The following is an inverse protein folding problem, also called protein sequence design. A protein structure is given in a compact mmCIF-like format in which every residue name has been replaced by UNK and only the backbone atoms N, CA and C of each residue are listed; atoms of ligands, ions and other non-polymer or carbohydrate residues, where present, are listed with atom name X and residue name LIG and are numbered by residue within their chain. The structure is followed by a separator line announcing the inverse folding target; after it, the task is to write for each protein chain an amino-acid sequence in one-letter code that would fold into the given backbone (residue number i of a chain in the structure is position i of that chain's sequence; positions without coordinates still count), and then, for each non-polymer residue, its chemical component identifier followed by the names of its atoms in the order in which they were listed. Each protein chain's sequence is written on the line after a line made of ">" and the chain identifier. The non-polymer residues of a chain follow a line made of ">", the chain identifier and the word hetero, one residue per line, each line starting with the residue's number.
data_IF_187678240340
#
_entry.id   IF_187678240340
#
_cell.length_a   1.000
_cell.length_b   1.000
_cell.length_c   1.000
_cell.angle_alpha   90.00
_cell.angle_beta   90.00
_cell.angle_gamma   90.00
#
_symmetry.space_group_name_H-M   'P 1'
#
loop_
_entity.id
_entity.type
_entity.pdbx_description
1 polymer ?
#
# COMPACT_ATOMS: atom_id res chain seq x y z
N UNK A 1 -16.33 34.36 14.85
CA UNK A 1 -16.37 33.16 14.73
C UNK A 1 -15.72 32.66 13.44
N UNK A 2 -14.18 32.74 13.58
CA UNK A 2 -13.08 32.31 12.37
C UNK A 2 -13.22 31.29 11.82
N UNK A 3 -12.98 31.14 10.74
CA UNK A 3 -12.70 29.58 10.19
C UNK A 3 -11.30 29.57 10.22
N UNK A 4 -10.83 28.87 10.98
CA UNK A 4 -9.72 28.46 11.43
C UNK A 4 -8.82 27.58 10.61
N UNK A 5 -8.47 27.75 9.59
CA UNK A 5 -6.65 26.81 8.83
C UNK A 5 -6.59 25.21 9.22
N UNK A 6 -6.09 25.02 7.65
CA UNK A 6 -5.37 24.07 7.42
C UNK A 6 -5.79 22.58 8.48
N UNK A 7 -5.09 21.24 6.82
CA UNK A 7 -4.42 20.59 6.57
C UNK A 7 -4.01 20.68 4.88
N UNK A 8 -3.96 21.84 4.30
CA UNK A 8 -3.39 21.25 3.18
C UNK A 8 -2.33 20.41 2.83
N UNK A 9 -3.00 18.91 2.85
CA UNK A 9 -1.86 17.72 2.44
C UNK A 9 -1.10 19.12 0.99
N UNK A 10 0.21 19.51 1.54
CA UNK A 10 1.22 19.67 0.19
C UNK A 10 2.09 18.04 -0.21
N UNK A 11 1.72 17.77 -1.03
CA UNK A 11 2.33 16.81 -1.68
C UNK A 11 3.92 16.89 -2.00
N UNK A 12 4.58 17.28 -1.14
CA UNK A 12 6.00 16.77 -1.13
C UNK A 12 6.06 16.41 -2.50
N UNK A 13 7.56 17.17 -3.55
CA UNK A 13 7.96 16.79 -4.59
C UNK A 13 8.20 15.77 -4.40
N UNK A 14 7.70 14.68 -5.24
CA UNK A 14 7.53 13.20 -5.31
C UNK A 14 8.97 12.81 -6.62
N UNK A 15 10.01 12.95 -6.29
CA UNK A 15 11.31 12.71 -7.09
C UNK A 15 11.74 11.45 -6.72
N UNK A 16 11.27 10.49 -6.45
CA UNK A 16 11.65 9.19 -6.26
C UNK A 16 10.87 8.31 -7.35
N UNK A 17 11.99 7.13 -7.60
CA UNK A 17 11.83 6.44 -8.84
C UNK A 17 10.54 5.58 -8.44
N UNK A 18 10.05 4.64 -9.76
CA UNK A 18 9.37 4.31 -9.75
C UNK A 18 9.31 2.85 -9.05
N UNK A 19 10.68 2.40 -8.92
CA UNK A 19 11.06 1.09 -8.19
C UNK A 19 10.62 1.37 -6.57
N UNK A 20 11.40 2.36 -5.95
CA UNK A 20 11.31 2.80 -4.92
C UNK A 20 9.78 3.15 -4.34
N UNK A 21 8.99 3.72 -4.86
CA UNK A 21 7.75 3.57 -5.13
C UNK A 21 7.16 2.53 -4.56
N UNK A 22 7.10 1.57 -5.60
CA UNK A 22 6.72 0.17 -4.89
C UNK A 22 7.35 -0.28 -4.06
N UNK A 23 8.66 -0.33 -3.68
CA UNK A 23 9.12 -0.78 -2.07
C UNK A 23 9.10 0.06 -0.96
N UNK A 24 8.23 1.36 -0.85
CA UNK A 24 7.85 2.36 0.18
C UNK A 24 6.38 0.96 0.37
N UNK A 25 5.34 1.49 -0.85
CA UNK A 25 4.29 0.85 -1.48
C UNK A 25 4.11 -0.45 0.04
N UNK A 26 4.82 -1.99 -0.82
CA UNK A 26 5.02 -2.58 -0.21
C UNK A 26 5.45 -3.27 1.40
N UNK A 27 6.64 -2.07 1.95
CA UNK A 27 6.98 -1.94 3.27
C UNK A 27 5.75 -1.74 4.02
N UNK A 28 4.96 -0.58 3.67
CA UNK A 28 3.72 0.14 3.97
C UNK A 28 2.54 -0.82 4.37
N UNK A 29 2.68 -1.66 3.57
CA UNK A 29 1.66 -2.94 3.63
C UNK A 29 1.88 -4.20 4.38
N UNK A 30 3.04 -4.68 4.43
CA UNK A 30 3.97 -5.54 5.06
C UNK A 30 3.75 -5.31 6.57
N UNK A 31 4.27 -3.70 6.44
CA UNK A 31 4.17 -3.32 8.48
C UNK A 31 2.81 -3.52 9.07
N UNK A 32 1.67 -2.88 7.88
CA UNK A 32 0.08 -3.02 8.44
C UNK A 32 -0.47 -4.48 8.38
N UNK A 33 -0.19 -5.38 7.87
CA UNK A 33 -0.23 -6.61 8.02
C UNK A 33 0.60 -6.90 9.60
N UNK A 34 1.84 -6.79 9.45
CA UNK A 34 2.13 -7.05 11.20
C UNK A 34 1.32 -6.55 12.22
N UNK A 35 0.87 -5.28 11.95
CA UNK A 35 0.34 -4.55 13.03
C UNK A 35 -0.58 -5.05 13.38
N UNK A 36 -1.80 -5.41 12.22
CA UNK A 36 -3.05 -6.59 12.54
C UNK A 36 -2.22 -7.96 12.49
N UNK A 37 -1.32 -8.22 12.79
CA UNK A 37 -1.07 -9.85 13.08
C UNK A 37 -1.37 -10.94 12.35
N UNK A 38 -1.76 -10.57 11.09
CA UNK A 38 -1.74 -11.57 10.22
C UNK A 38 -0.72 -12.28 9.47
N UNK A 39 -0.90 -13.26 9.27
CA UNK A 39 0.44 -14.37 8.55
C UNK A 39 0.04 -13.60 6.84
N UNK A 40 1.17 -13.85 6.36
CA UNK A 40 1.15 -14.08 4.49
C UNK A 40 0.35 -14.89 3.96
N UNK A 41 0.29 -16.35 4.83
CA UNK A 41 -0.88 -17.31 4.03
C UNK A 41 -2.14 -16.78 4.50
N UNK A 42 -2.52 -16.43 5.69
CA UNK A 42 -4.08 -15.65 5.69
C UNK A 42 -4.38 -14.97 5.22
N UNK A 43 -3.49 -13.97 4.54
CA UNK A 43 -3.85 -12.66 3.73
C UNK A 43 -3.79 -13.69 2.34
N UNK A 44 -3.03 -13.84 1.40
CA UNK A 44 -2.81 -14.54 0.41
C UNK A 44 -4.18 -15.30 0.48
N UNK A 45 -4.69 -15.83 1.16
CA UNK A 45 -5.65 -17.04 0.68
C UNK A 45 -7.44 -16.31 0.95
N UNK A 46 -7.30 -15.18 1.84
CA UNK A 46 -8.27 -14.13 1.85
C UNK A 46 -8.27 -13.84 0.51
N UNK A 47 -7.20 -13.19 -0.03
CA UNK A 47 -6.98 -12.42 -1.40
C UNK A 47 -7.29 -13.20 -2.16
N UNK A 48 -7.45 -14.90 -2.35
CA UNK A 48 -6.97 -15.82 -3.54
C UNK A 48 -5.83 -15.59 -4.08
N UNK A 49 -4.86 -15.41 -3.70
CA UNK A 49 -3.67 -15.46 -4.81
C UNK A 49 -2.62 -16.24 -4.33
N UNK A 50 -1.62 -16.84 -5.31
CA UNK A 50 -0.56 -17.33 -4.51
C UNK A 50 0.17 -16.07 -3.34
N UNK A 51 0.83 -17.09 -2.07
CA UNK A 51 1.61 -16.35 -0.96
C UNK A 51 2.60 -15.46 -1.78
N UNK A 52 3.18 -15.90 -2.50
CA UNK A 52 4.33 -15.51 -3.03
C UNK A 52 4.34 -14.12 -4.07
N UNK A 53 3.11 -14.26 -4.18
CA UNK A 53 2.81 -12.63 -4.77
C UNK A 53 3.08 -11.97 -3.90
N UNK A 54 1.98 -12.08 -2.77
CA UNK A 54 2.00 -11.16 -1.41
C UNK A 54 3.20 -10.73 -1.26
N UNK A 55 4.24 -11.98 -0.79
CA UNK A 55 5.54 -11.60 -0.77
C UNK A 55 6.59 -10.85 -1.65
N UNK A 56 6.19 -10.87 -3.07
CA UNK A 56 6.94 -9.75 -3.79
C UNK A 56 6.21 -8.73 -4.06
N UNK A 57 4.77 -8.80 -3.18
CA UNK A 57 4.35 -7.28 -3.85
C UNK A 57 4.73 -6.39 -1.95
N UNK A 58 4.92 -6.78 -1.10
CA UNK A 58 5.80 -6.67 0.02
C UNK A 58 7.26 -6.43 0.12
N UNK A 59 7.93 -6.70 -0.79
CA UNK A 59 8.96 -5.99 -0.83
C UNK A 59 9.23 -5.73 -2.14
N UNK A 60 7.96 -4.99 -2.58
CA UNK A 60 8.31 -3.88 -3.92
C UNK A 60 8.87 -4.47 -5.23
N UNK A 61 9.52 -5.52 -5.47
CA UNK A 61 9.31 -6.49 -6.44
C UNK A 61 8.02 -5.95 -8.02
N UNK A 62 7.30 -6.20 -7.25
CA UNK A 62 5.93 -5.79 -8.21
C UNK A 62 4.67 -4.92 -7.25
N UNK A 63 3.74 -4.43 -7.81
CA UNK A 63 2.52 -3.22 -7.24
C UNK A 63 1.87 -4.30 -7.65
N UNK A 64 0.18 -4.11 -6.83
CA UNK A 64 -0.90 -4.71 -7.26
C UNK A 64 -1.86 -4.04 -8.07
N UNK A 65 -2.64 -4.38 -8.43
CA UNK A 65 -3.44 -4.17 -9.38
C UNK A 65 -4.30 -3.55 -8.20
N UNK A 66 -5.44 -2.22 -8.68
CA UNK A 66 -6.31 -1.42 -7.70
C UNK A 66 -7.04 -2.37 -7.13
N UNK A 67 -7.72 -3.42 -7.44
CA UNK A 67 -8.80 -4.69 -7.17
C UNK A 67 -7.77 -4.99 -5.60
N UNK A 68 -6.51 -5.51 -5.70
CA UNK A 68 -6.02 -6.21 -5.15
C UNK A 68 -5.41 -4.88 -4.27
N UNK A 69 -5.24 -3.92 -4.41
CA UNK A 69 -5.35 -2.91 -3.45
C UNK A 69 -6.13 -2.80 -2.75
N UNK A 70 -7.24 -2.64 -3.00
CA UNK A 70 -8.26 -2.34 -2.14
C UNK A 70 -8.50 -3.49 -1.08
N UNK A 71 -8.57 -4.63 -1.62
CA UNK A 71 -8.76 -5.48 -0.78
C UNK A 71 -7.63 -6.17 -0.18
N UNK A 72 -6.56 -5.01 0.01
CA UNK A 72 -5.24 -5.22 1.08
C UNK A 72 -5.86 -4.07 2.37
N UNK A 73 -6.68 -3.45 1.79
CA UNK A 73 -6.85 -1.71 2.44
C UNK A 73 -7.98 -2.44 3.63
N UNK A 74 -9.06 -3.48 2.95
CA UNK A 74 -10.21 -3.62 3.93
C UNK A 74 -9.28 -4.72 4.83
N UNK A 75 -8.82 -5.78 4.41
CA UNK A 75 -8.48 -6.77 5.45
C UNK A 75 -7.15 -6.10 6.31
N UNK A 76 -6.62 -5.18 5.71
CA UNK A 76 -5.71 -4.83 6.74
C UNK A 76 -6.16 -3.33 7.49
N UNK A 77 -7.46 -3.02 7.60
CA UNK A 77 -7.85 -1.79 7.77
C UNK A 77 -7.03 -0.52 7.68
N UNK A 78 -6.61 -0.37 6.55
CA UNK A 78 -5.81 0.85 5.71
C UNK A 78 -7.00 1.64 4.97
N UNK A 79 -6.86 2.86 5.83
CA UNK A 79 -7.29 4.02 4.92
C UNK A 79 -6.23 4.56 3.55
N UNK A 80 -6.54 4.44 2.46
CA UNK A 80 -5.92 4.46 1.03
C UNK A 80 -5.97 6.17 1.47
N UNK A 81 -6.10 6.77 1.97
CA UNK A 81 -5.70 8.13 1.78
C UNK A 81 -3.85 8.08 2.64
N UNK A 82 -3.96 7.35 3.30
CA UNK A 82 -2.49 7.00 4.34
C UNK A 82 -1.65 6.18 3.58
N UNK A 83 -1.84 5.95 2.21
CA UNK A 83 -0.86 4.95 1.09
C UNK A 83 0.05 5.43 0.56
N UNK A 84 1.39 5.06 0.45
CA UNK A 84 1.93 6.25 -0.48
C UNK A 84 1.42 5.94 -1.43
N UNK A 85 1.96 7.11 -2.43
CA UNK A 85 1.21 7.16 -3.86
C UNK A 85 1.45 5.72 -5.11
N UNK A 86 0.89 5.23 -5.71
CA UNK A 86 1.28 4.17 -6.25
C UNK A 86 2.06 4.84 -7.68
N UNK A 87 3.39 3.79 -7.62
CA UNK A 87 3.92 3.63 -9.04
C UNK A 87 2.99 3.75 -10.22
N UNK A 88 3.07 4.78 -11.23
CA UNK A 88 1.84 5.06 -11.94
C UNK A 88 2.51 3.63 -13.21
N UNK A 89 1.50 2.71 -13.64
CA UNK A 89 1.48 1.82 -14.38
C UNK A 89 2.27 1.90 -15.83
N UNK A 90 3.06 2.16 -15.94
CA UNK A 90 3.96 2.17 -17.75
C UNK A 90 2.92 0.82 -18.55
N UNK A 91 2.71 0.78 -19.44
CA UNK A 91 2.21 -0.14 -19.77
C UNK A 91 3.04 -1.01 -20.27
#
# INVERSE_FOLDING_TARGET
>A
MDDGNARRRHARPMTTSRRERAEVLGAALKAARQQAGLGMEEVAEQLEIPVEVLARVERGVMVPTIPTLTRLCVILKLDPDVLPELPEMSD
#
